data_IF_713074872259
#
_entry.id   IF_713074872259
#
_cell.length_a   1.000
_cell.length_b   1.000
_cell.length_c   1.000
_cell.angle_alpha   90.00
_cell.angle_beta   90.00
_cell.angle_gamma   90.00
#
_symmetry.space_group_name_H-M   'P 1'
#
loop_
_entity.id
_entity.type
_entity.pdbx_description
1 polymer ?
2 water ?
#
# COMPACT_ATOMS: atom_id res chain seq x y z
N UNK A 2 5.49 -9.76 -15.39
CA UNK A 2 5.21 -9.06 -14.10
C UNK A 2 3.85 -9.44 -13.56
N UNK A 3 3.73 -9.39 -12.24
CA UNK A 3 2.49 -9.74 -11.58
C UNK A 3 1.35 -8.81 -12.03
N UNK A 4 1.59 -7.50 -12.21
CA UNK A 4 0.55 -6.59 -12.63
C UNK A 4 0.92 -6.02 -14.00
N UNK A 5 0.06 -6.24 -14.99
CA UNK A 5 0.31 -5.79 -16.36
C UNK A 5 -0.98 -5.16 -16.89
N UNK A 6 -0.87 -3.90 -17.28
CA UNK A 6 -1.99 -3.13 -17.82
C UNK A 6 -1.61 -2.44 -19.11
N UNK A 7 -2.49 -2.52 -20.09
CA UNK A 7 -2.42 -1.75 -21.31
C UNK A 7 -3.84 -1.35 -21.73
N UNK A 8 -4.24 -0.13 -21.39
CA UNK A 8 -5.57 0.39 -21.65
C UNK A 8 -5.47 1.65 -22.50
N UNK A 9 -6.56 1.98 -23.20
CA UNK A 9 -6.64 3.18 -23.99
C UNK A 9 -7.96 3.90 -23.77
N UNK A 10 -7.91 5.24 -23.86
CA UNK A 10 -9.08 6.10 -23.71
C UNK A 10 -8.99 7.21 -24.72
N UNK A 11 -10.09 7.54 -25.41
CA UNK A 11 -10.06 8.66 -26.35
C UNK A 11 -10.32 9.96 -25.60
N UNK A 12 -9.47 10.95 -25.85
CA UNK A 12 -9.66 12.31 -25.33
C UNK A 12 -9.69 13.25 -26.54
N UNK A 13 -10.77 13.98 -26.67
CA UNK A 13 -10.97 14.93 -27.77
C UNK A 13 -10.37 16.29 -27.42
N UNK A 14 -9.05 16.30 -27.32
CA UNK A 14 -8.26 17.50 -27.03
C UNK A 14 -6.87 17.36 -27.64
N UNK A 15 -6.20 18.51 -27.83
CA UNK A 15 -4.87 18.57 -28.39
C UNK A 15 -3.89 17.80 -27.53
N UNK A 16 -2.95 17.10 -28.22
CA UNK A 16 -1.95 16.30 -27.55
C UNK A 16 -1.19 17.13 -26.53
N UNK A 17 -0.93 18.41 -26.82
CA UNK A 17 -0.21 19.22 -25.87
C UNK A 17 -0.93 19.37 -24.54
N UNK A 18 -2.26 19.58 -24.61
CA UNK A 18 -3.06 19.75 -23.41
C UNK A 18 -3.11 18.43 -22.65
N UNK A 19 -3.31 17.33 -23.39
CA UNK A 19 -3.45 16.05 -22.73
C UNK A 19 -2.12 15.68 -22.04
N UNK A 20 -1.00 15.90 -22.74
CA UNK A 20 0.28 15.55 -22.17
C UNK A 20 0.58 16.39 -20.92
N UNK A 21 0.21 17.69 -20.96
CA UNK A 21 0.43 18.53 -19.83
C UNK A 21 -0.39 18.06 -18.62
N UNK A 22 -1.64 17.60 -18.90
CA UNK A 22 -2.49 17.15 -17.82
C UNK A 22 -1.91 15.91 -17.13
N UNK A 23 -1.42 14.95 -17.92
CA UNK A 23 -0.95 13.72 -17.34
C UNK A 23 0.41 13.90 -16.69
N UNK A 24 1.13 14.97 -17.06
CA UNK A 24 2.43 15.24 -16.50
C UNK A 24 2.40 16.05 -15.19
N UNK A 25 1.19 16.41 -14.73
CA UNK A 25 1.03 17.21 -13.52
C UNK A 25 1.33 16.40 -12.24
N UNK A 26 2.42 16.76 -11.56
CA UNK A 26 2.91 16.00 -10.42
C UNK A 26 1.92 15.93 -9.28
N UNK A 27 1.15 17.01 -9.11
CA UNK A 27 0.16 17.05 -8.04
C UNK A 27 -1.02 16.10 -8.36
N UNK A 28 -1.37 16.00 -9.65
CA UNK A 28 -2.41 15.05 -10.03
C UNK A 28 -2.02 13.60 -9.70
N UNK A 29 -0.72 13.28 -9.84
CA UNK A 29 -0.27 11.93 -9.59
C UNK A 29 -0.61 11.48 -8.17
N UNK A 30 -0.53 12.41 -7.21
CA UNK A 30 -0.84 12.10 -5.83
C UNK A 30 -2.30 11.70 -5.67
N UNK A 31 -3.19 12.39 -6.42
CA UNK A 31 -4.60 12.06 -6.35
C UNK A 31 -4.88 10.75 -7.05
N UNK A 32 -4.29 10.55 -8.20
CA UNK A 32 -4.59 9.38 -8.99
C UNK A 32 -4.00 8.08 -8.42
N UNK A 33 -2.80 8.18 -7.85
CA UNK A 33 -2.05 7.04 -7.39
C UNK A 33 -1.50 7.33 -6.01
N UNK A 34 -2.36 7.46 -4.98
CA UNK A 34 -1.87 7.86 -3.66
C UNK A 34 -0.89 6.91 -2.98
N UNK A 35 -0.90 5.63 -3.36
CA UNK A 35 0.02 4.67 -2.75
C UNK A 35 1.26 4.42 -3.61
N UNK A 36 1.45 5.20 -4.67
CA UNK A 36 2.64 5.09 -5.50
C UNK A 36 3.46 6.39 -5.41
N UNK A 37 4.79 6.25 -5.54
CA UNK A 37 5.68 7.37 -5.78
C UNK A 37 6.23 7.22 -7.18
N UNK A 38 6.16 8.28 -7.98
CA UNK A 38 6.61 8.22 -9.36
C UNK A 38 7.84 9.10 -9.55
N UNK A 39 8.75 8.59 -10.39
CA UNK A 39 9.93 9.31 -10.84
C UNK A 39 9.86 9.38 -12.36
N UNK A 40 10.03 10.57 -12.94
CA UNK A 40 10.07 10.66 -14.38
C UNK A 40 11.37 10.13 -14.94
N UNK A 41 11.30 9.17 -15.87
CA UNK A 41 12.45 8.74 -16.61
C UNK A 41 12.56 9.49 -17.93
N UNK A 42 11.43 9.73 -18.58
CA UNK A 42 11.41 10.47 -19.83
C UNK A 42 10.15 11.31 -19.93
N UNK A 43 10.31 12.57 -20.28
CA UNK A 43 9.18 13.36 -20.71
C UNK A 43 9.24 13.45 -22.22
N UNK A 44 8.20 13.02 -22.94
CA UNK A 44 8.23 13.04 -24.37
C UNK A 44 7.14 13.96 -24.97
N UNK A 45 6.90 15.05 -24.26
CA UNK A 45 6.17 16.19 -24.77
C UNK A 45 4.79 15.73 -25.18
N UNK A 46 4.41 15.99 -26.41
CA UNK A 46 3.08 15.70 -26.93
C UNK A 46 2.82 14.20 -27.07
N UNK A 47 3.86 13.38 -26.80
CA UNK A 47 3.69 11.95 -26.88
C UNK A 47 3.52 11.29 -25.52
N UNK A 48 3.63 12.03 -24.42
CA UNK A 48 3.39 11.43 -23.12
C UNK A 48 4.66 11.37 -22.28
N UNK A 49 4.77 10.35 -21.46
CA UNK A 49 5.67 10.35 -20.32
C UNK A 49 5.97 8.91 -19.90
N UNK A 50 7.17 8.70 -19.35
CA UNK A 50 7.60 7.39 -18.84
C UNK A 50 8.10 7.59 -17.41
N UNK A 51 7.63 6.71 -16.52
CA UNK A 51 7.93 6.75 -15.10
C UNK A 51 8.56 5.43 -14.63
N UNK A 52 9.31 5.55 -13.54
CA UNK A 52 9.52 4.44 -12.62
C UNK A 52 8.60 4.62 -11.42
N UNK A 53 8.18 3.48 -10.91
CA UNK A 53 7.21 3.41 -9.84
C UNK A 53 7.86 2.77 -8.63
N UNK A 54 7.65 3.41 -7.47
CA UNK A 54 7.95 2.86 -6.15
C UNK A 54 6.74 3.06 -5.26
N UNK A 55 6.85 2.63 -4.01
CA UNK A 55 5.73 2.66 -3.10
C UNK A 55 5.11 1.27 -3.04
N UNK A 56 3.79 1.20 -3.21
CA UNK A 56 3.11 -0.07 -3.09
C UNK A 56 3.48 -1.03 -4.20
N UNK A 57 3.83 -0.49 -5.36
CA UNK A 57 4.32 -1.29 -6.48
C UNK A 57 5.68 -0.79 -6.89
N UNK A 58 6.45 -1.68 -7.52
CA UNK A 58 7.76 -1.40 -8.07
C UNK A 58 7.74 -1.83 -9.52
N UNK A 59 8.06 -0.91 -10.41
CA UNK A 59 8.03 -1.21 -11.83
C UNK A 59 8.10 0.04 -12.71
N UNK A 60 7.42 -0.04 -13.86
CA UNK A 60 7.41 1.03 -14.84
C UNK A 60 5.99 1.32 -15.25
N UNK A 61 5.78 2.56 -15.68
CA UNK A 61 4.45 3.05 -16.01
C UNK A 61 4.65 4.07 -17.10
N UNK A 62 3.75 4.12 -18.07
CA UNK A 62 3.87 5.04 -19.18
C UNK A 62 2.49 5.54 -19.60
N UNK A 63 2.50 6.75 -20.19
CA UNK A 63 1.41 7.21 -21.01
C UNK A 63 1.98 7.51 -22.40
N UNK A 64 1.28 7.02 -23.42
CA UNK A 64 1.55 7.30 -24.81
C UNK A 64 0.33 7.89 -25.48
N UNK A 65 0.52 8.92 -26.30
CA UNK A 65 -0.61 9.54 -26.99
C UNK A 65 -0.50 9.34 -28.50
N UNK A 66 -1.53 8.76 -29.09
CA UNK A 66 -1.61 8.53 -30.52
C UNK A 66 -2.74 9.38 -31.09
N UNK A 67 -2.49 10.30 -32.04
CA UNK A 67 -3.57 11.07 -32.63
C UNK A 67 -4.65 10.17 -33.22
N UNK A 68 -5.91 10.59 -33.00
CA UNK A 68 -7.08 9.90 -33.50
C UNK A 68 -8.24 10.89 -33.49
N UNK A 69 -9.10 10.85 -34.52
CA UNK A 69 -10.34 11.62 -34.51
C UNK A 69 -10.00 13.11 -34.25
N UNK A 70 -10.59 13.72 -33.22
CA UNK A 70 -10.38 15.12 -32.88
C UNK A 70 -9.44 15.27 -31.70
N UNK A 71 -8.58 14.29 -31.48
CA UNK A 71 -7.78 14.30 -30.28
C UNK A 71 -6.71 13.21 -30.30
N UNK A 72 -6.65 12.47 -29.18
CA UNK A 72 -5.62 11.46 -28.99
C UNK A 72 -6.22 10.25 -28.27
N UNK A 73 -5.60 9.10 -28.52
CA UNK A 73 -5.83 7.93 -27.69
C UNK A 73 -4.79 7.92 -26.59
N UNK A 74 -5.27 8.01 -25.36
CA UNK A 74 -4.41 8.06 -24.18
C UNK A 74 -4.18 6.63 -23.73
N UNK A 75 -2.98 6.13 -24.05
CA UNK A 75 -2.55 4.78 -23.67
C UNK A 75 -1.99 4.86 -22.27
N UNK A 76 -2.48 3.99 -21.39
CA UNK A 76 -1.99 3.85 -20.04
C UNK A 76 -1.38 2.45 -19.91
N UNK A 77 -0.14 2.39 -19.49
CA UNK A 77 0.64 1.15 -19.38
C UNK A 77 1.24 1.05 -17.99
N UNK A 78 1.17 -0.13 -17.36
CA UNK A 78 1.79 -0.41 -16.09
C UNK A 78 2.35 -1.83 -16.14
N UNK A 79 3.60 -2.02 -15.72
CA UNK A 79 4.16 -3.33 -15.46
C UNK A 79 4.85 -3.23 -14.12
N UNK A 80 4.35 -3.96 -13.12
CA UNK A 80 4.94 -3.81 -11.78
C UNK A 80 4.72 -5.05 -10.93
N UNK A 81 5.45 -5.08 -9.83
CA UNK A 81 5.29 -6.07 -8.79
C UNK A 81 4.90 -5.39 -7.48
N UNK A 82 4.15 -6.06 -6.61
CA UNK A 82 4.02 -5.60 -5.23
C UNK A 82 5.38 -5.47 -4.57
N UNK A 83 5.65 -4.32 -3.98
CA UNK A 83 7.01 -3.97 -3.59
C UNK A 83 7.49 -4.82 -2.44
N UNK A 84 8.64 -5.49 -2.60
CA UNK A 84 9.41 -5.99 -1.48
C UNK A 84 8.89 -7.31 -0.93
N UNK A 85 7.81 -7.86 -1.51
CA UNK A 85 7.14 -8.97 -0.86
C UNK A 85 7.97 -10.25 -0.93
N UNK A 86 7.80 -11.07 0.10
CA UNK A 86 8.35 -12.41 0.13
C UNK A 86 7.47 -13.30 -0.76
N UNK A 87 8.08 -14.40 -1.21
CA UNK A 87 7.36 -15.34 -2.06
C UNK A 87 6.09 -15.83 -1.36
N UNK A 88 6.13 -16.04 -0.03
CA UNK A 88 4.95 -16.52 0.68
C UNK A 88 3.82 -15.49 0.64
N UNK A 89 4.17 -14.19 0.62
CA UNK A 89 3.17 -13.14 0.55
C UNK A 89 2.57 -13.08 -0.84
N UNK A 90 3.44 -13.09 -1.87
CA UNK A 90 2.99 -13.02 -3.24
C UNK A 90 2.01 -14.17 -3.54
N UNK A 91 2.38 -15.35 -3.06
CA UNK A 91 1.62 -16.55 -3.32
C UNK A 91 0.20 -16.47 -2.77
N UNK A 92 -0.05 -15.65 -1.73
CA UNK A 92 -1.36 -15.50 -1.11
C UNK A 92 -2.14 -14.32 -1.67
N UNK A 93 -1.58 -13.56 -2.62
CA UNK A 93 -2.30 -12.40 -3.15
C UNK A 93 -3.21 -12.80 -4.32
N UNK A 94 -4.29 -12.05 -4.50
CA UNK A 94 -5.16 -12.19 -5.66
C UNK A 94 -4.73 -11.19 -6.73
N UNK A 95 -3.82 -11.64 -7.61
CA UNK A 95 -3.26 -10.72 -8.59
C UNK A 95 -4.33 -10.25 -9.60
N UNK A 96 -5.37 -11.04 -9.87
CA UNK A 96 -6.38 -10.61 -10.84
C UNK A 96 -7.15 -9.41 -10.28
N UNK A 97 -7.51 -9.54 -9.01
CA UNK A 97 -8.28 -8.50 -8.33
C UNK A 97 -7.41 -7.26 -8.23
N UNK A 98 -6.14 -7.45 -7.85
CA UNK A 98 -5.21 -6.32 -7.75
C UNK A 98 -5.08 -5.64 -9.11
N UNK A 99 -4.96 -6.41 -10.18
CA UNK A 99 -4.83 -5.84 -11.51
C UNK A 99 -6.09 -5.04 -11.86
N UNK A 100 -7.24 -5.58 -11.53
CA UNK A 100 -8.50 -4.89 -11.77
C UNK A 100 -8.52 -3.53 -11.09
N UNK A 101 -8.12 -3.51 -9.82
CA UNK A 101 -8.12 -2.26 -9.08
C UNK A 101 -7.18 -1.24 -9.72
N UNK A 102 -6.02 -1.71 -10.16
CA UNK A 102 -5.08 -0.77 -10.79
C UNK A 102 -5.59 -0.29 -12.15
N UNK A 103 -6.33 -1.14 -12.87
CA UNK A 103 -6.94 -0.73 -14.13
C UNK A 103 -7.99 0.35 -13.89
N UNK A 104 -8.85 0.11 -12.89
CA UNK A 104 -9.90 1.08 -12.57
C UNK A 104 -9.26 2.44 -12.23
N UNK A 105 -8.16 2.42 -11.44
CA UNK A 105 -7.51 3.69 -11.08
C UNK A 105 -6.92 4.38 -12.31
N UNK A 106 -6.36 3.60 -13.23
CA UNK A 106 -5.86 4.17 -14.46
C UNK A 106 -6.93 4.81 -15.34
N UNK A 107 -8.08 4.15 -15.36
CA UNK A 107 -9.18 4.65 -16.13
C UNK A 107 -9.79 5.88 -15.47
N UNK A 108 -9.74 5.97 -14.14
CA UNK A 108 -10.24 7.17 -13.46
C UNK A 108 -9.35 8.37 -13.79
N UNK A 109 -8.04 8.11 -13.88
CA UNK A 109 -7.12 9.16 -14.32
C UNK A 109 -7.52 9.62 -15.72
N UNK A 110 -7.76 8.67 -16.63
CA UNK A 110 -7.96 9.00 -18.04
C UNK A 110 -9.27 9.76 -18.18
N UNK A 111 -10.30 9.26 -17.49
CA UNK A 111 -11.61 9.92 -17.58
C UNK A 111 -11.63 11.31 -16.93
N UNK A 112 -10.77 11.55 -15.94
CA UNK A 112 -10.67 12.87 -15.37
C UNK A 112 -10.05 13.79 -16.40
N UNK A 113 -8.94 13.34 -17.00
CA UNK A 113 -8.29 14.18 -18.00
C UNK A 113 -9.27 14.47 -19.12
N UNK A 114 -9.98 13.44 -19.58
CA UNK A 114 -11.00 13.62 -20.62
C UNK A 114 -12.03 14.67 -20.23
N UNK A 115 -12.57 14.52 -19.03
CA UNK A 115 -13.63 15.39 -18.56
C UNK A 115 -13.18 16.86 -18.54
N UNK A 116 -12.02 17.06 -17.93
CA UNK A 116 -11.54 18.41 -17.71
C UNK A 116 -11.20 19.06 -19.05
N UNK A 117 -10.58 18.32 -19.98
CA UNK A 117 -10.12 18.96 -21.20
C UNK A 117 -11.24 19.10 -22.23
N UNK A 118 -12.28 18.26 -22.17
CA UNK A 118 -13.37 18.37 -23.10
C UNK A 118 -14.43 19.33 -22.58
N UNK A 119 -14.39 19.73 -21.30
CA UNK A 119 -15.48 20.53 -20.71
C UNK A 119 -15.79 21.74 -21.58
N UNK A 120 -17.10 21.99 -21.78
CA UNK A 120 -17.54 23.17 -22.51
C UNK A 120 -17.46 24.44 -21.66
N UNK A 121 -17.58 25.60 -22.32
CA UNK A 121 -17.45 26.95 -21.75
C UNK A 121 -18.31 27.12 -20.48
N UNK A 122 -17.80 27.77 -19.40
CA UNK A 122 -18.60 28.05 -18.20
C UNK A 122 -19.76 29.01 -18.52
N UNK A 123 -20.78 29.03 -17.66
CA UNK A 123 -21.96 29.85 -17.92
C UNK A 123 -21.72 31.27 -17.45
N UNK A 124 -22.11 32.24 -18.29
CA UNK A 124 -21.98 33.66 -18.00
C UNK A 124 -20.54 34.04 -17.67
N UNK A 125 -19.64 33.48 -18.47
CA UNK A 125 -18.24 33.89 -18.53
C UNK A 125 -17.94 34.12 -20.01
N UNK A 126 -17.17 35.18 -20.31
CA UNK A 126 -16.80 35.49 -21.68
C UNK A 126 -15.88 34.43 -22.27
N UNK A 127 -15.91 34.21 -23.61
CA UNK A 127 -16.89 34.84 -24.50
C UNK A 127 -18.20 34.06 -24.59
N UNK A 128 -19.32 34.80 -24.58
CA UNK A 128 -20.66 34.23 -24.71
C UNK A 128 -21.02 34.25 -26.19
N UNK A 129 -21.24 33.05 -26.75
CA UNK A 129 -21.62 32.87 -28.15
C UNK A 129 -22.68 31.76 -28.26
N UNK B 2 3.70 10.41 13.90
CA UNK B 2 3.47 9.65 12.64
C UNK B 2 3.87 8.17 12.79
N UNK B 3 3.63 7.58 13.97
CA UNK B 3 3.96 6.20 14.21
C UNK B 3 2.72 5.41 14.65
N UNK B 4 2.85 4.11 14.60
CA UNK B 4 1.91 3.22 15.21
C UNK B 4 2.54 2.72 16.49
N UNK B 5 1.85 2.97 17.63
CA UNK B 5 2.37 2.57 18.92
C UNK B 5 1.29 1.80 19.64
N UNK B 6 1.63 0.55 19.95
CA UNK B 6 0.71 -0.32 20.66
C UNK B 6 1.43 -0.90 21.86
N UNK B 7 0.73 -0.94 22.99
CA UNK B 7 1.15 -1.66 24.18
C UNK B 7 -0.10 -2.23 24.85
N UNK B 8 -0.47 -3.44 24.44
CA UNK B 8 -1.68 -4.09 24.93
C UNK B 8 -1.29 -5.34 25.69
N UNK B 9 -2.25 -5.83 26.46
CA UNK B 9 -2.02 -7.03 27.26
C UNK B 9 -3.30 -7.85 27.27
N UNK B 10 -3.06 -9.16 27.32
CA UNK B 10 -4.13 -10.13 27.33
C UNK B 10 -3.78 -11.18 28.36
N UNK B 11 -4.73 -11.48 29.25
CA UNK B 11 -4.56 -12.57 30.21
C UNK B 11 -4.78 -13.89 29.50
N UNK B 12 -3.84 -14.82 29.66
CA UNK B 12 -3.98 -16.18 29.17
C UNK B 12 -3.78 -17.12 30.36
N UNK B 13 -4.78 -17.96 30.63
CA UNK B 13 -4.68 -18.91 31.73
C UNK B 13 -3.99 -20.17 31.21
N UNK B 14 -2.68 -20.04 30.97
CA UNK B 14 -1.82 -21.15 30.61
C UNK B 14 -0.37 -20.81 30.93
N UNK B 15 0.45 -21.86 30.97
CA UNK B 15 1.86 -21.83 31.28
C UNK B 15 2.61 -20.96 30.28
N UNK B 16 3.60 -20.22 30.77
CA UNK B 16 4.43 -19.40 29.89
C UNK B 16 5.07 -20.24 28.79
N UNK B 17 5.46 -21.48 29.12
CA UNK B 17 6.10 -22.33 28.12
C UNK B 17 5.16 -22.62 26.94
N UNK B 18 3.90 -22.85 27.24
CA UNK B 18 2.93 -23.17 26.21
C UNK B 18 2.61 -21.93 25.39
N UNK B 19 2.51 -20.80 26.07
CA UNK B 19 2.17 -19.57 25.38
C UNK B 19 3.33 -19.20 24.44
N UNK B 20 4.57 -19.33 24.94
CA UNK B 20 5.72 -18.93 24.13
C UNK B 20 5.85 -19.81 22.88
N UNK B 21 5.52 -21.10 23.01
CA UNK B 21 5.57 -21.99 21.85
C UNK B 21 4.56 -21.53 20.80
N UNK B 22 3.38 -21.12 21.27
CA UNK B 22 2.32 -20.69 20.39
C UNK B 22 2.72 -19.42 19.62
N UNK B 23 3.29 -18.45 20.35
CA UNK B 23 3.60 -17.19 19.69
C UNK B 23 4.83 -17.31 18.81
N UNK B 24 5.63 -18.37 18.99
CA UNK B 24 6.87 -18.52 18.24
C UNK B 24 6.66 -19.25 16.90
N UNK B 25 5.43 -19.69 16.60
CA UNK B 25 5.13 -20.42 15.37
C UNK B 25 5.21 -19.48 14.17
N UNK B 26 6.16 -19.73 13.27
CA UNK B 26 6.39 -18.85 12.14
C UNK B 26 5.23 -18.86 11.16
N UNK B 27 4.51 -20.00 11.09
CA UNK B 27 3.36 -20.03 10.21
C UNK B 27 2.23 -19.18 10.78
N UNK B 28 2.10 -19.14 12.11
CA UNK B 28 1.12 -18.24 12.71
C UNK B 28 1.45 -16.79 12.39
N UNK B 29 2.73 -16.42 12.38
CA UNK B 29 3.09 -15.03 12.09
C UNK B 29 2.52 -14.61 10.72
N UNK B 30 2.61 -15.51 9.74
CA UNK B 30 2.08 -15.22 8.42
C UNK B 30 0.58 -14.94 8.43
N UNK B 31 -0.14 -15.68 9.26
CA UNK B 31 -1.57 -15.52 9.36
C UNK B 31 -1.89 -14.24 10.11
N UNK B 32 -1.15 -13.96 11.17
CA UNK B 32 -1.50 -12.87 12.06
C UNK B 32 -1.12 -11.52 11.46
N UNK B 33 0.00 -11.49 10.74
CA UNK B 33 0.55 -10.27 10.18
C UNK B 33 0.91 -10.48 8.72
N UNK B 34 -0.08 -10.65 7.84
CA UNK B 34 0.21 -10.98 6.46
C UNK B 34 0.99 -9.94 5.68
N UNK B 35 0.91 -8.66 6.06
CA UNK B 35 1.61 -7.63 5.31
C UNK B 35 2.92 -7.24 5.99
N UNK B 36 3.36 -8.00 7.01
CA UNK B 36 4.64 -7.72 7.66
C UNK B 36 5.61 -8.86 7.41
N UNK B 37 6.91 -8.50 7.33
CA UNK B 37 7.97 -9.50 7.39
C UNK B 37 8.72 -9.26 8.69
N UNK B 38 8.94 -10.36 9.41
CA UNK B 38 9.51 -10.29 10.74
C UNK B 38 10.83 -11.05 10.76
N UNK B 39 11.84 -10.41 11.36
CA UNK B 39 13.13 -11.04 11.58
C UNK B 39 13.37 -11.01 13.09
N UNK B 40 13.70 -12.16 13.69
CA UNK B 40 13.95 -12.20 15.11
C UNK B 40 15.28 -11.54 15.43
N UNK B 41 15.24 -10.58 16.38
CA UNK B 41 16.43 -9.93 16.89
C UNK B 41 16.74 -10.37 18.31
N UNK B 42 15.74 -10.93 19.01
CA UNK B 42 15.95 -11.52 20.33
C UNK B 42 14.93 -12.65 20.53
N UNK B 43 15.45 -13.86 20.75
CA UNK B 43 14.59 -14.91 21.26
C UNK B 43 14.78 -14.99 22.78
N UNK B 44 13.68 -14.88 23.55
CA UNK B 44 13.82 -14.99 25.00
C UNK B 44 12.97 -16.14 25.56
N UNK B 45 12.87 -17.24 24.78
CA UNK B 45 12.33 -18.50 25.25
C UNK B 45 10.95 -18.32 25.89
N UNK B 46 10.80 -18.73 27.15
CA UNK B 46 9.53 -18.75 27.85
C UNK B 46 8.99 -17.34 28.10
N UNK B 47 9.79 -16.30 27.79
CA UNK B 47 9.40 -14.94 28.11
C UNK B 47 9.04 -14.16 26.84
N UNK B 48 9.11 -14.79 25.65
CA UNK B 48 8.66 -14.13 24.45
C UNK B 48 9.78 -13.88 23.43
N UNK B 49 9.58 -12.82 22.61
CA UNK B 49 10.30 -12.68 21.36
C UNK B 49 10.29 -11.21 20.92
N UNK B 50 11.38 -10.78 20.28
CA UNK B 50 11.54 -9.43 19.75
C UNK B 50 11.94 -9.50 18.28
N UNK B 51 11.20 -8.75 17.46
CA UNK B 51 11.41 -8.69 16.03
C UNK B 51 11.79 -7.29 15.57
N UNK B 52 12.51 -7.29 14.44
CA UNK B 52 12.57 -6.16 13.52
C UNK B 52 11.55 -6.39 12.41
N UNK B 53 10.84 -5.33 12.06
CA UNK B 53 9.68 -5.38 11.19
C UNK B 53 9.97 -4.63 9.91
N UNK B 54 9.63 -5.28 8.80
CA UNK B 54 9.67 -4.71 7.45
C UNK B 54 8.36 -5.10 6.76
N UNK B 55 8.20 -4.66 5.52
CA UNK B 55 6.94 -4.80 4.79
C UNK B 55 6.13 -3.52 4.88
N UNK B 56 4.86 -3.64 5.26
CA UNK B 56 3.98 -2.48 5.29
C UNK B 56 4.41 -1.45 6.32
N UNK B 57 5.00 -1.95 7.42
CA UNK B 57 5.54 -1.09 8.46
C UNK B 57 7.02 -1.40 8.63
N UNK B 58 7.76 -0.41 9.15
CA UNK B 58 9.16 -0.58 9.50
C UNK B 58 9.32 -0.17 10.97
N UNK B 59 9.98 -1.01 11.76
CA UNK B 59 10.17 -0.70 13.17
C UNK B 59 10.45 -1.97 13.98
N UNK B 60 9.89 -2.00 15.21
CA UNK B 60 10.11 -3.09 16.13
C UNK B 60 8.76 -3.59 16.65
N UNK B 61 8.70 -4.88 16.95
CA UNK B 61 7.55 -5.53 17.52
C UNK B 61 8.05 -6.52 18.56
N UNK B 62 7.29 -6.70 19.65
CA UNK B 62 7.68 -7.64 20.69
C UNK B 62 6.46 -8.27 21.33
N UNK B 63 6.66 -9.50 21.81
CA UNK B 63 5.77 -10.11 22.78
C UNK B 63 6.58 -10.47 24.02
N UNK B 64 6.08 -10.05 25.18
CA UNK B 64 6.69 -10.31 26.48
C UNK B 64 5.65 -10.96 27.37
N UNK B 65 6.07 -12.01 28.08
CA UNK B 65 5.18 -12.80 28.91
C UNK B 65 5.58 -12.62 30.36
N UNK B 66 4.62 -12.33 31.23
CA UNK B 66 4.92 -12.35 32.66
C UNK B 66 3.84 -13.13 33.40
N UNK B 67 4.21 -13.88 34.45
CA UNK B 67 3.21 -14.60 35.23
C UNK B 67 2.24 -13.64 35.90
N UNK B 68 0.97 -14.04 35.92
CA UNK B 68 -0.10 -13.24 36.46
C UNK B 68 -1.25 -14.19 36.76
N UNK B 69 -1.83 -14.06 37.96
CA UNK B 69 -3.03 -14.83 38.30
C UNK B 69 -2.74 -16.31 38.06
N UNK B 70 -3.54 -17.01 37.25
CA UNK B 70 -3.32 -18.45 37.05
C UNK B 70 -2.62 -18.70 35.71
N UNK B 71 -1.88 -17.73 35.20
CA UNK B 71 -1.34 -17.84 33.85
C UNK B 71 -0.31 -16.75 33.59
N UNK B 72 -0.49 -16.03 32.47
CA UNK B 72 0.44 -14.99 32.07
C UNK B 72 -0.33 -13.80 31.50
N UNK B 73 0.28 -12.63 31.63
CA UNK B 73 -0.05 -11.52 30.75
C UNK B 73 0.80 -11.60 29.50
N UNK B 74 0.09 -11.64 28.37
CA UNK B 74 0.73 -11.61 27.07
C UNK B 74 0.76 -10.15 26.62
N UNK B 75 1.94 -9.52 26.73
CA UNK B 75 2.13 -8.15 26.28
C UNK B 75 2.43 -8.12 24.79
N UNK B 76 1.64 -7.33 24.05
CA UNK B 76 1.89 -7.10 22.62
C UNK B 76 2.33 -5.65 22.40
N UNK B 77 3.52 -5.48 21.79
CA UNK B 77 4.11 -4.16 21.61
C UNK B 77 4.48 -3.94 20.15
N UNK B 78 4.14 -2.76 19.64
CA UNK B 78 4.57 -2.36 18.30
C UNK B 78 4.97 -0.89 18.31
N UNK B 79 6.11 -0.59 17.69
CA UNK B 79 6.52 0.78 17.42
C UNK B 79 7.05 0.79 16.00
N UNK B 80 6.24 1.29 15.07
CA UNK B 80 6.63 1.23 13.68
C UNK B 80 5.98 2.34 12.89
N UNK B 81 6.56 2.58 11.72
CA UNK B 81 6.16 3.66 10.82
C UNK B 81 5.83 3.07 9.46
N UNK B 82 4.84 3.63 8.75
CA UNK B 82 4.53 3.18 7.39
C UNK B 82 5.77 3.24 6.51
N UNK B 83 6.09 2.13 5.86
CA UNK B 83 7.39 1.97 5.24
C UNK B 83 7.63 2.89 4.05
N UNK B 84 8.67 3.74 4.12
CA UNK B 84 9.16 4.48 2.96
C UNK B 84 8.26 5.62 2.48
N UNK B 85 7.25 5.99 3.27
CA UNK B 85 6.23 6.90 2.73
C UNK B 85 6.79 8.32 2.66
N UNK B 86 6.33 9.04 1.65
CA UNK B 86 6.58 10.47 1.55
C UNK B 86 5.68 11.20 2.52
N UNK B 87 6.09 12.42 2.88
CA UNK B 87 5.27 13.24 3.77
C UNK B 87 3.85 13.40 3.22
N UNK B 88 3.69 13.56 1.90
CA UNK B 88 2.36 13.79 1.32
C UNK B 88 1.48 12.58 1.54
N UNK B 89 2.08 11.39 1.53
CA UNK B 89 1.30 10.17 1.73
C UNK B 89 0.94 10.05 3.20
N UNK B 90 1.89 10.30 4.11
CA UNK B 90 1.61 10.24 5.55
C UNK B 90 0.43 11.14 5.91
N UNK B 91 0.43 12.32 5.32
CA UNK B 91 -0.63 13.30 5.58
C UNK B 91 -2.03 12.82 5.22
N UNK B 92 -2.16 11.87 4.29
CA UNK B 92 -3.45 11.33 3.88
C UNK B 92 -3.86 10.14 4.73
N UNK B 93 -2.98 9.64 5.63
CA UNK B 93 -3.30 8.45 6.40
C UNK B 93 -4.04 8.83 7.69
N UNK B 94 -4.97 7.95 8.09
CA UNK B 94 -5.65 8.06 9.37
C UNK B 94 -4.91 7.12 10.33
N UNK B 95 -3.92 7.66 11.05
CA UNK B 95 -3.13 6.82 11.92
C UNK B 95 -3.91 6.21 13.08
N UNK B 96 -5.01 6.81 13.52
CA UNK B 96 -5.76 6.25 14.62
C UNK B 96 -6.49 5.00 14.14
N UNK B 97 -7.06 5.09 12.92
CA UNK B 97 -7.75 3.97 12.30
C UNK B 97 -6.74 2.84 12.08
N UNK B 98 -5.56 3.20 11.56
CA UNK B 98 -4.51 2.23 11.32
C UNK B 98 -4.10 1.54 12.62
N UNK B 99 -3.93 2.34 13.68
CA UNK B 99 -3.57 1.80 14.97
C UNK B 99 -4.65 0.84 15.43
N UNK B 100 -5.90 1.24 15.30
CA UNK B 100 -6.99 0.38 15.74
C UNK B 100 -6.94 -0.96 15.01
N UNK B 101 -6.73 -0.93 13.68
CA UNK B 101 -6.70 -2.17 12.93
C UNK B 101 -5.55 -3.05 13.40
N UNK B 102 -4.39 -2.47 13.70
CA UNK B 102 -3.26 -3.27 14.16
C UNK B 102 -3.51 -3.78 15.57
N UNK B 103 -4.27 -3.03 16.38
CA UNK B 103 -4.65 -3.53 17.70
C UNK B 103 -5.61 -4.70 17.57
N UNK B 104 -6.60 -4.61 16.68
CA UNK B 104 -7.54 -5.72 16.48
C UNK B 104 -6.74 -6.94 16.03
N UNK B 105 -5.75 -6.75 15.15
CA UNK B 105 -4.93 -7.88 14.71
C UNK B 105 -4.12 -8.48 15.86
N UNK B 106 -3.61 -7.64 16.76
CA UNK B 106 -2.93 -8.13 17.95
C UNK B 106 -3.85 -8.94 18.87
N UNK B 107 -5.10 -8.49 18.98
CA UNK B 107 -6.08 -9.17 19.79
C UNK B 107 -6.55 -10.46 19.14
N UNK B 108 -6.56 -10.54 17.79
CA UNK B 108 -6.83 -11.77 17.08
C UNK B 108 -5.76 -12.80 17.44
N UNK B 109 -4.51 -12.35 17.44
CA UNK B 109 -3.39 -13.21 17.75
C UNK B 109 -3.59 -13.75 19.18
N UNK B 110 -3.92 -12.88 20.13
CA UNK B 110 -4.06 -13.27 21.52
C UNK B 110 -5.24 -14.22 21.71
N UNK B 111 -6.38 -13.94 21.04
CA UNK B 111 -7.56 -14.77 21.12
C UNK B 111 -7.31 -16.17 20.56
N UNK B 112 -6.50 -16.27 19.49
CA UNK B 112 -6.24 -17.58 18.91
C UNK B 112 -5.37 -18.35 19.89
N UNK B 113 -4.32 -17.69 20.40
CA UNK B 113 -3.43 -18.36 21.34
C UNK B 113 -4.25 -18.83 22.55
N UNK B 114 -5.06 -17.93 23.09
CA UNK B 114 -5.89 -18.20 24.25
C UNK B 114 -6.81 -19.39 23.99
N UNK B 115 -7.51 -19.36 22.86
CA UNK B 115 -8.50 -20.37 22.52
C UNK B 115 -7.83 -21.74 22.46
N UNK B 116 -6.72 -21.79 21.73
CA UNK B 116 -6.05 -23.05 21.46
C UNK B 116 -5.50 -23.62 22.77
N UNK B 117 -4.91 -22.77 23.63
CA UNK B 117 -4.27 -23.29 24.83
C UNK B 117 -5.27 -23.55 25.95
N UNK B 118 -6.35 -22.75 26.07
CA UNK B 118 -7.40 -23.02 27.04
C UNK B 118 -8.41 -23.99 26.39
#
# INVERSE_FOLDING_TARGET
>A
MNSIQIADETYVAADAARVSAAVADRCSWRRWWPDLRLQVTEDRADKGIRWTVTGALTGTMEIWLEPSMDGVLLHYFLHAEPTGVAAWQLARMNLARMTHHRRVAGKKMAFEVKTVLERSRPIGVSPVT
>B
MNSIQIADETYVAADAARVSAAVADRCSWRRWWPDLRLQVTEDRADKGIRWTVTGALTGTMEIWLEPSMDGVLLHYFLHAEPTGVAAWQLARMNLARMTHHRRVAGKKMAFEVKTVLERSRPIGVSPVT
#
